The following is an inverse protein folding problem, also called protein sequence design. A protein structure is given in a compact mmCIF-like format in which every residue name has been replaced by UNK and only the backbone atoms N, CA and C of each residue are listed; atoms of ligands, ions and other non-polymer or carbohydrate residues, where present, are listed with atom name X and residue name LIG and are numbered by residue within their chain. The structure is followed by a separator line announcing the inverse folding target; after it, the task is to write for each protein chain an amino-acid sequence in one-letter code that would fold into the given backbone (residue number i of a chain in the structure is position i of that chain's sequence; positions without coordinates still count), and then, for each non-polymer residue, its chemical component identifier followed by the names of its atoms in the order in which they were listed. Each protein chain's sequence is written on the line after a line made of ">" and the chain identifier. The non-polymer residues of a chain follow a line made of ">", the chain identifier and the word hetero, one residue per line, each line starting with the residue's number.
data_IF_195938445209
#
_entry.id   IF_195938445209
#
_cell.length_a   1.000
_cell.length_b   1.000
_cell.length_c   1.000
_cell.angle_alpha   90.00
_cell.angle_beta   90.00
_cell.angle_gamma   90.00
#
_symmetry.space_group_name_H-M   'P 1'
#
loop_
_entity.id
_entity.type
_entity.pdbx_description
1 polymer ?
#
# COMPACT_ATOMS: atom_id res chain seq x y z
N UNK A 1 -24.24 18.75 3.56
CA UNK A 1 -23.27 18.79 2.39
C UNK A 1 -22.20 17.56 2.23
N UNK A 2 -22.29 16.47 2.85
CA UNK A 2 -21.34 15.76 3.10
C UNK A 2 -21.27 14.65 2.74
N UNK A 3 -22.00 13.70 2.18
CA UNK A 3 -22.11 12.39 1.66
C UNK A 3 -21.36 12.21 0.66
N UNK A 4 -21.39 13.40 -0.52
CA UNK A 4 -20.52 13.60 -1.60
C UNK A 4 -18.90 13.58 -1.33
N UNK A 5 -18.39 14.17 -0.42
CA UNK A 5 -16.74 14.02 -0.02
C UNK A 5 -16.12 13.25 -0.28
N UNK A 6 -16.29 11.82 -0.04
CA UNK A 6 -15.70 10.63 -0.44
C UNK A 6 -16.09 9.80 -1.33
N UNK A 7 -16.98 9.91 -2.22
CA UNK A 7 -16.99 9.76 -3.51
C UNK A 7 -16.20 10.53 -4.66
N UNK A 8 -16.29 11.70 -4.47
CA UNK A 8 -15.30 12.68 -5.08
C UNK A 8 -13.32 12.55 -4.97
N UNK A 9 -13.37 11.98 -3.80
CA UNK A 9 -11.90 11.61 -3.04
C UNK A 9 -11.98 10.17 -3.96
N UNK A 10 -13.09 9.34 -4.46
CA UNK A 10 -12.66 8.18 -5.00
C UNK A 10 -12.38 8.16 -6.39
N UNK A 11 -13.02 9.21 -6.79
CA UNK A 11 -13.17 9.69 -8.33
C UNK A 11 -11.40 9.90 -8.84
N UNK A 12 -11.08 11.32 -7.79
CA UNK A 12 -9.75 12.32 -8.13
C UNK A 12 -9.01 10.66 -7.86
N UNK A 13 -8.87 9.74 -6.96
CA UNK A 13 -7.97 8.65 -6.99
C UNK A 13 -7.92 7.76 -8.16
N UNK A 14 -9.08 7.58 -8.73
CA UNK A 14 -9.28 6.89 -9.73
C UNK A 14 -8.47 6.96 -11.32
N UNK A 15 -8.70 8.52 -11.10
CA UNK A 15 -8.45 8.97 -12.15
C UNK A 15 -6.36 9.54 -12.34
N UNK A 16 -6.23 9.26 -10.79
CA UNK A 16 -4.47 9.80 -11.04
C UNK A 16 -3.84 8.22 -10.78
N UNK A 17 -4.93 7.06 -10.30
CA UNK A 17 -4.36 5.62 -10.74
C UNK A 17 -4.50 5.27 -12.78
N UNK A 18 -5.67 6.02 -13.40
CA UNK A 18 -5.74 5.64 -14.39
C UNK A 18 -4.55 6.21 -15.08
N UNK A 19 -4.52 7.58 -14.33
CA UNK A 19 -2.79 8.27 -15.33
C UNK A 19 -1.65 7.55 -15.19
N UNK A 20 -1.43 7.12 -14.10
CA UNK A 20 -0.21 6.28 -13.90
C UNK A 20 -0.27 5.15 -14.62
N UNK A 21 -1.22 4.58 -14.91
CA UNK A 21 -1.07 3.23 -15.94
C UNK A 21 -0.92 3.34 -17.09
N UNK A 22 -1.25 4.20 -17.53
CA UNK A 22 -0.91 5.36 -19.25
C UNK A 22 0.24 5.51 -19.04
N UNK A 23 0.89 6.26 -18.21
CA UNK A 23 2.85 6.53 -18.32
C UNK A 23 3.67 5.73 -17.70
N UNK A 24 2.98 4.51 -17.15
CA UNK A 24 3.68 2.80 -16.74
C UNK A 24 3.53 2.14 -18.18
N UNK A 25 2.85 2.38 -19.02
CA UNK A 25 2.33 1.55 -20.36
C UNK A 25 3.31 2.21 -21.47
N UNK A 26 2.95 3.45 -21.58
CA UNK A 26 3.95 4.61 -22.21
C UNK A 26 5.37 4.04 -21.97
N UNK A 27 5.98 3.94 -20.48
CA UNK A 27 7.81 3.95 -19.87
C UNK A 27 8.21 2.31 -20.36
N UNK A 28 7.21 1.56 -20.37
CA UNK A 28 7.42 -0.30 -20.32
C UNK A 28 7.38 -0.22 -22.04
N UNK A 29 6.87 0.45 -23.01
CA UNK A 29 6.67 0.56 -24.45
C UNK A 29 7.99 0.91 -25.12
N UNK A 30 8.83 1.83 -24.33
CA UNK A 30 10.32 2.26 -24.72
C UNK A 30 11.02 1.80 -24.17
N UNK A 31 10.90 0.37 -23.62
CA UNK A 31 12.15 -0.34 -23.13
C UNK A 31 12.49 -0.42 -21.74
N UNK A 32 11.50 0.48 -21.29
CA UNK A 32 11.71 0.70 -19.86
C UNK A 32 11.88 -0.52 -19.09
N UNK A 33 12.88 -1.16 -17.97
CA UNK A 33 12.72 -2.11 -17.25
C UNK A 33 11.41 -1.98 -15.71
N UNK A 34 10.84 -2.82 -15.49
CA UNK A 34 9.84 -3.24 -14.56
C UNK A 34 10.27 -2.56 -13.12
N UNK A 35 11.05 -3.41 -12.86
CA UNK A 35 11.77 -3.11 -11.92
C UNK A 35 12.40 -1.62 -11.76
N UNK A 36 12.88 -1.29 -12.74
CA UNK A 36 14.08 0.48 -12.67
C UNK A 36 12.65 1.41 -12.54
N UNK A 37 11.20 1.22 -13.33
CA UNK A 37 10.29 1.81 -13.16
C UNK A 37 9.63 1.88 -11.41
N UNK A 38 9.02 0.92 -11.28
CA UNK A 38 8.91 0.65 -9.93
C UNK A 38 9.58 1.71 -8.70
N UNK A 39 10.89 1.35 -8.59
CA UNK A 39 12.08 1.69 -7.59
C UNK A 39 12.09 3.11 -8.09
N UNK A 40 11.64 3.96 -9.44
CA UNK A 40 11.61 5.47 -9.41
C UNK A 40 10.24 6.09 -8.48
N UNK A 41 9.56 5.02 -8.95
CA UNK A 41 8.08 5.60 -8.89
C UNK A 41 8.26 5.59 -7.08
N UNK A 42 8.69 4.83 -6.31
CA UNK A 42 8.48 4.74 -4.98
C UNK A 42 9.80 5.74 -4.25
N UNK A 43 10.87 5.68 -5.03
CA UNK A 43 12.01 6.84 -4.94
C UNK A 43 11.41 8.37 -4.28
N UNK A 44 10.56 8.64 -5.96
CA UNK A 44 9.84 9.62 -6.20
C UNK A 44 8.62 10.60 -4.81
N UNK A 45 8.23 9.17 -4.80
CA UNK A 45 6.47 9.40 -3.89
C UNK A 45 7.52 9.72 -2.56
N UNK A 46 8.37 8.81 -2.32
CA UNK A 46 9.11 9.13 -0.55
C UNK A 46 9.79 10.39 -0.48
N UNK A 47 10.69 11.06 -1.84
CA UNK A 47 11.07 12.49 -1.54
C UNK A 47 10.25 13.51 -1.74
N UNK A 48 8.79 13.71 -2.19
CA UNK A 48 7.93 14.01 -2.25
C UNK A 48 7.30 14.30 -0.80
N UNK A 49 6.90 13.27 -0.66
CA UNK A 49 6.20 13.06 0.76
C UNK A 49 7.17 13.44 2.39
N UNK A 50 8.35 13.48 2.22
CA UNK A 50 9.25 13.49 3.26
C UNK A 50 9.21 15.17 3.63
N UNK A 51 9.00 16.06 2.72
CA UNK A 51 9.10 17.36 2.64
C UNK A 51 7.74 17.83 3.49
N UNK A 52 6.61 17.16 2.93
CA UNK A 52 5.63 17.51 3.61
C UNK A 52 5.17 16.92 4.50
N UNK A 53 5.50 15.53 4.81
CA UNK A 53 5.58 14.96 6.46
C UNK A 53 6.31 15.66 7.30
N UNK A 54 7.55 16.49 7.25
CA UNK A 54 7.96 17.53 8.26
C UNK A 54 7.53 18.58 8.09
N UNK A 55 6.59 19.06 7.41
CA UNK A 55 6.06 20.24 7.12
C UNK A 55 4.61 20.50 8.12
N UNK A 56 4.14 19.57 7.38
CA UNK A 56 2.50 18.81 8.35
C UNK A 56 2.44 18.56 9.47
N UNK A 57 3.51 17.42 9.96
CA UNK A 57 3.27 16.39 10.78
C UNK A 57 4.43 17.27 11.95
N UNK A 58 5.32 18.21 11.91
CA UNK A 58 6.24 18.40 13.03
C UNK A 58 5.66 19.17 14.13
N UNK A 59 4.51 19.58 14.18
CA UNK A 59 3.82 20.18 15.17
C UNK A 59 2.95 18.85 15.95
N UNK A 60 2.86 18.18 15.85
CA UNK A 60 2.03 17.13 16.09
C UNK A 60 2.44 15.56 16.45
N UNK A 61 3.18 15.67 15.58
CA UNK A 61 4.26 14.17 15.49
C UNK A 61 4.93 13.52 16.41
N UNK A 62 4.44 12.50 17.33
CA UNK A 62 5.06 11.87 18.37
C UNK A 62 6.48 11.66 17.99
N UNK A 63 7.93 11.92 18.99
CA UNK A 63 9.58 11.65 18.07
C UNK A 63 9.26 10.09 17.96
N UNK A 64 9.36 10.16 16.50
CA UNK A 64 9.46 8.98 16.08
C UNK A 64 11.08 8.27 16.44
N UNK A 65 11.20 7.33 17.10
CA UNK A 65 12.16 6.64 17.46
C UNK A 65 13.46 5.87 16.10
N UNK A 66 14.46 6.06 15.62
CA UNK A 66 15.13 5.48 14.82
C UNK A 66 15.04 4.11 14.61
N UNK A 67 14.46 2.97 15.75
CA UNK A 67 14.12 2.19 15.67
C UNK A 67 12.55 1.62 15.32
N UNK A 68 11.96 2.30 15.28
CA UNK A 68 10.59 2.29 14.98
C UNK A 68 10.36 2.64 13.71
N UNK A 69 11.08 3.69 12.90
CA UNK A 69 11.24 3.83 11.22
C UNK A 69 11.77 2.95 10.72
N UNK A 70 12.93 2.41 11.60
CA UNK A 70 13.58 1.17 10.71
C UNK A 70 12.51 -0.13 10.83
N UNK A 71 12.00 -0.17 11.51
CA UNK A 71 10.74 -1.52 11.57
C UNK A 71 10.01 -1.30 11.07
N UNK A 72 9.21 -0.17 10.73
CA UNK A 72 8.32 0.21 9.23
C UNK A 72 8.75 0.17 7.80
N UNK A 73 10.32 0.36 7.80
CA UNK A 73 10.73 0.54 6.59
C UNK A 73 11.23 -1.08 6.19
N UNK A 74 12.00 -1.75 7.31
CA UNK A 74 11.68 -3.35 7.11
C UNK A 74 10.21 -3.91 6.67
N UNK A 75 9.11 -3.63 7.27
CA UNK A 75 7.73 -4.53 7.24
C UNK A 75 7.60 -3.64 5.77
N UNK A 76 7.61 -2.59 5.27
CA UNK A 76 7.43 -1.99 4.11
C UNK A 76 8.48 -2.22 2.73
N UNK A 77 9.26 -2.41 2.97
CA UNK A 77 10.28 -3.74 1.80
C UNK A 77 10.75 -5.07 2.26
N UNK A 78 10.08 -5.42 3.24
CA UNK A 78 10.04 -6.86 2.95
C UNK A 78 9.09 -7.82 2.83
N UNK A 79 7.99 -6.43 3.65
CA UNK A 79 6.73 -7.13 3.73
C UNK A 79 5.90 -6.95 2.57
N UNK A 80 6.05 -5.75 1.82
CA UNK A 80 5.10 -5.58 0.94
C UNK A 80 5.79 -6.32 -0.56
N UNK A 81 7.02 -6.24 -0.55
CA UNK A 81 7.98 -6.81 -1.46
C UNK A 81 7.37 -8.11 -1.92
N UNK A 82 7.42 -9.39 -0.41
CA UNK A 82 6.71 -10.75 0.10
C UNK A 82 5.70 -10.62 -0.94
N UNK A 83 4.96 -9.71 -0.07
CA UNK A 83 3.36 -9.97 -0.57
C UNK A 83 3.14 -9.75 -2.02
N UNK A 84 3.46 -8.82 -2.67
CA UNK A 84 3.41 -8.54 -4.05
C UNK A 84 3.99 -9.61 -5.06
N UNK A 85 5.17 -10.16 -4.77
CA UNK A 85 5.25 -11.47 -5.54
C UNK A 85 5.07 -12.71 -4.98
N UNK A 86 4.45 -13.06 -4.00
CA UNK A 86 3.95 -14.14 -3.44
C UNK A 86 2.09 -13.86 -4.05
N UNK A 87 1.56 -12.95 -4.49
CA UNK A 87 0.56 -12.38 -5.57
C UNK A 87 1.05 -12.87 -6.78
N UNK A 88 1.83 -12.45 -7.05
CA UNK A 88 2.30 -12.29 -9.00
C UNK A 88 2.57 -13.51 -9.21
N UNK A 89 3.51 -14.70 -8.29
CA UNK A 89 3.49 -16.10 -8.01
C UNK A 89 2.05 -16.51 -8.52
N UNK A 90 1.40 -16.64 -6.94
CA UNK A 90 0.12 -17.31 -6.86
C UNK A 90 -0.62 -17.12 -8.63
N UNK A 91 0.07 -15.93 -9.11
CA UNK A 91 -1.44 -15.91 -10.18
C UNK A 91 -0.56 -16.42 -11.67
N UNK A 92 0.70 -17.00 -11.25
CA UNK A 92 1.12 -17.96 -12.25
C UNK A 92 0.78 -19.83 -11.73
N UNK A 93 0.18 -19.59 -10.70
CA UNK A 93 -0.16 -21.09 -10.45
C UNK A 93 -1.48 -21.33 -10.39
N UNK A 94 -2.35 -19.98 -10.50
CA UNK A 94 -3.98 -19.70 -10.04
C UNK A 94 -4.38 -19.18 -11.05
N UNK A 95 -5.65 -19.85 -11.41
CA UNK A 95 -6.92 -18.36 -12.55
C UNK A 95 -6.54 -17.14 -12.20
N UNK A 96 -7.50 -16.43 -13.17
CA UNK A 96 -7.78 -14.82 -13.03
C UNK A 96 -8.77 -14.85 -11.52
N UNK A 97 -9.96 -15.61 -11.77
CA UNK A 97 -10.69 -15.76 -11.37
C UNK A 97 -10.57 -16.23 -9.58
N UNK A 98 -10.17 -16.83 -9.76
CA UNK A 98 -9.50 -17.42 -8.16
C UNK A 98 -8.49 -16.33 -7.18
N UNK A 99 -7.51 -15.59 -7.87
CA UNK A 99 -7.12 -14.35 -7.65
C UNK A 99 -8.08 -13.23 -7.30
N UNK A 100 -8.90 -13.24 -8.08
CA UNK A 100 -10.43 -11.82 -8.02
C UNK A 100 -10.84 -12.39 -6.66
N UNK A 101 -10.98 -13.87 -6.28
CA UNK A 101 -11.76 -14.33 -5.27
C UNK A 101 -10.88 -14.54 -4.16
N UNK A 102 -9.59 -14.58 -4.47
CA UNK A 102 -8.99 -14.28 -3.96
C UNK A 102 -8.76 -12.92 -2.71
N UNK A 103 -8.54 -11.87 -3.64
CA UNK A 103 -8.62 -10.55 -3.17
C UNK A 103 -9.83 -10.07 -2.47
N UNK A 104 -10.50 -10.47 -3.12
CA UNK A 104 -12.13 -10.28 -2.57
C UNK A 104 -12.61 -10.79 -1.16
N UNK A 105 -11.76 -12.28 -0.67
CA UNK A 105 -12.05 -12.61 0.47
C UNK A 105 -11.19 -11.98 1.95
N UNK A 106 -10.15 -10.83 1.41
CA UNK A 106 -9.54 -10.15 1.73
C UNK A 106 -9.85 -9.21 3.32
N UNK A 107 -10.91 -8.54 3.20
CA UNK A 107 -12.01 -7.84 3.88
C UNK A 107 -12.43 -9.13 5.16
N UNK A 108 -12.96 -10.14 4.59
CA UNK A 108 -13.69 -11.48 5.22
C UNK A 108 -12.55 -11.91 6.34
N UNK A 109 -11.29 -12.10 5.48
CA UNK A 109 -10.69 -12.52 6.38
C UNK A 109 -9.55 -11.40 7.45
N UNK A 110 -9.24 -10.16 7.21
CA UNK A 110 -9.48 -9.30 7.79
C UNK A 110 -10.17 -9.28 9.12
N UNK A 111 -11.56 -9.20 8.84
CA UNK A 111 -12.21 -9.25 10.08
C UNK A 111 -12.41 -10.50 10.77
N UNK A 112 -11.99 -11.69 10.33
CA UNK A 112 -11.89 -12.81 11.01
C UNK A 112 -10.47 -12.91 11.93
N UNK A 113 -9.69 -12.10 11.25
CA UNK A 113 -7.93 -12.26 12.09
C UNK A 113 -8.63 -11.25 13.27
N UNK A 114 -9.21 -10.11 12.70
CA UNK A 114 -9.43 -8.98 13.99
C UNK A 114 -10.26 -9.21 15.09
N UNK A 115 -11.11 -10.01 14.90
CA UNK A 115 -12.10 -11.01 15.88
C UNK A 115 -11.05 -11.79 16.44
N UNK A 116 -10.30 -12.99 15.78
CA UNK A 116 -9.69 -13.87 16.28
C UNK A 116 -8.43 -13.45 17.26
N UNK A 117 -8.12 -12.14 16.60
CA UNK A 117 -7.26 -11.70 17.37
C UNK A 117 -6.80 -10.46 18.51
N UNK A 118 -8.52 -10.36 18.76
CA UNK A 118 -9.02 -8.88 19.57
C UNK A 118 -8.97 -9.60 21.19
N UNK A 119 -8.87 -11.02 21.34
CA UNK A 119 -9.10 -11.86 22.31
C UNK A 119 -7.33 -11.84 23.25
N UNK A 120 -6.40 -11.66 22.37
CA UNK A 120 -5.05 -11.82 22.73
C UNK A 120 -4.52 -10.28 22.98
N UNK A 121 -5.54 -8.95 22.53
CA UNK A 121 -4.96 -7.97 22.69
C UNK A 121 -5.61 -7.19 24.25
N UNK A 122 -6.66 -7.67 24.28
CA UNK A 122 -7.44 -7.28 25.44
C UNK A 122 -7.18 -7.97 26.56
N UNK A 123 -6.38 -9.16 27.00
CA UNK A 123 -5.99 -9.38 28.21
C UNK A 123 -4.36 -9.03 28.60
N UNK A 124 -4.14 -8.15 28.29
CA UNK A 124 -2.94 -7.40 28.63
C UNK A 124 -3.28 -6.10 29.14
N UNK A 125 -4.64 -5.53 29.13
CA UNK A 125 -4.94 -3.84 29.50
C UNK A 125 -5.67 -4.12 30.61
N UNK A 126 -6.22 -4.92 31.41
CA UNK A 126 -7.09 -5.23 32.38
C UNK A 126 -6.19 -6.00 33.50
#
# INVERSE_FOLDING_TARGET
>A
MDAKKPYVVVIIIQVIYTGLFVISKAAFNHGMNTFIFIFYRQAAASVLLLPLAIILERRNAPPMSIRLFAKLFLYALLGNTISFNLYNMGLKFTSSTVASAAASSVPVLTFFFSVLLRDGILSHFY
#
